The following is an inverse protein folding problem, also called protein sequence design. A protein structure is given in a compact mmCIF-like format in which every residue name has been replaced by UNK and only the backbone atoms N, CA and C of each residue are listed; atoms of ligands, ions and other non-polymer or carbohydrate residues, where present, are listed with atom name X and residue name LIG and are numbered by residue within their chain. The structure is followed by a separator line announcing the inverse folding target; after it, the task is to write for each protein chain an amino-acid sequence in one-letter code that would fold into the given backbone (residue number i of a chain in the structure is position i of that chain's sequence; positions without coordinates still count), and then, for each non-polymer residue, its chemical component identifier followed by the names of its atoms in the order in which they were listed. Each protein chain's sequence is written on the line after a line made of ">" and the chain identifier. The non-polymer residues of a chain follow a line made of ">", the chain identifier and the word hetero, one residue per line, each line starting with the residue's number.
data_IF_395028485059
#
_entry.id   IF_395028485059
#
_cell.length_a   1.000
_cell.length_b   1.000
_cell.length_c   1.000
_cell.angle_alpha   90.00
_cell.angle_beta   90.00
_cell.angle_gamma   90.00
#
_symmetry.space_group_name_H-M   'P 1'
#
loop_
_entity.id
_entity.type
_entity.pdbx_description
1 polymer ?
#
# COMPACT_ATOMS: atom_id res chain seq x y z
N UNK A 1 -1.70 13.89 -15.48
CA UNK A 1 -1.95 13.63 -14.63
C UNK A 1 -1.80 14.23 -13.52
N UNK A 2 -3.04 14.69 -12.34
CA UNK A 2 -2.36 15.13 -11.01
C UNK A 2 -1.70 14.17 -10.41
N UNK A 3 -1.01 13.94 -8.97
CA UNK A 3 -0.55 13.40 -8.10
C UNK A 3 -1.73 12.21 -7.68
N UNK A 4 -2.96 12.70 -7.16
CA UNK A 4 -4.41 11.86 -6.48
C UNK A 4 -4.75 11.07 -7.36
N UNK A 5 -4.80 11.62 -9.32
CA UNK A 5 -4.96 10.71 -10.23
C UNK A 5 -4.07 9.29 -10.07
N UNK A 6 -2.71 9.57 -10.07
CA UNK A 6 -2.17 8.14 -10.54
C UNK A 6 -1.80 7.47 -9.06
N UNK A 7 -2.06 7.87 -7.66
CA UNK A 7 -1.84 7.67 -6.38
C UNK A 7 -3.31 6.81 -6.62
N UNK A 8 -4.49 7.19 -6.89
CA UNK A 8 -5.89 6.35 -6.87
C UNK A 8 -5.84 5.16 -7.74
N UNK A 9 -4.89 5.17 -9.31
CA UNK A 9 -4.43 4.15 -9.62
C UNK A 9 -3.48 3.15 -9.56
N UNK A 10 -2.34 3.60 -8.66
CA UNK A 10 -1.85 2.58 -8.35
C UNK A 10 -2.31 1.71 -6.98
N UNK A 11 -3.06 2.64 -6.03
CA UNK A 11 -4.27 2.17 -5.13
C UNK A 11 -5.07 0.73 -5.90
N UNK A 12 -5.82 0.99 -6.47
CA UNK A 12 -6.57 0.00 -7.75
C UNK A 12 -5.79 -1.13 -7.71
N UNK A 13 -4.33 -0.68 -8.66
CA UNK A 13 -3.91 -1.60 -9.09
C UNK A 13 -3.16 -2.86 -7.98
N UNK A 14 -2.76 -2.07 -6.49
CA UNK A 14 -2.16 -2.84 -5.62
C UNK A 14 -3.66 -3.54 -5.00
N UNK A 15 -4.73 -3.27 -4.88
CA UNK A 15 -5.41 -3.98 -4.43
C UNK A 15 -5.82 -5.41 -5.03
N UNK A 16 -5.91 -4.95 -6.22
CA UNK A 16 -6.23 -6.11 -7.21
C UNK A 16 -5.09 -7.14 -7.62
N UNK A 17 -3.61 -6.81 -7.73
CA UNK A 17 -2.69 -7.79 -6.92
C UNK A 17 -2.87 -7.98 -5.84
N UNK A 18 -2.92 -7.73 -4.92
CA UNK A 18 -3.33 -8.34 -3.51
C UNK A 18 -4.23 -9.71 -3.32
N UNK A 19 -5.59 -9.25 -4.35
CA UNK A 19 -6.57 -10.38 -4.77
C UNK A 19 -5.32 -11.49 -5.50
N UNK A 20 -4.99 -11.33 -6.40
CA UNK A 20 -4.46 -12.41 -7.39
C UNK A 20 -3.34 -12.71 -6.21
N UNK A 21 -2.59 -12.25 -5.72
CA UNK A 21 -1.78 -12.90 -4.58
C UNK A 21 -2.45 -14.13 -3.82
N UNK A 22 -3.83 -13.71 -3.40
CA UNK A 22 -4.37 -14.65 -1.99
C UNK A 22 -5.02 -16.02 -3.06
N UNK A 23 -5.36 -15.58 -4.43
CA UNK A 23 -5.49 -16.54 -5.58
C UNK A 23 -4.81 -17.62 -5.64
N UNK A 24 -3.45 -17.16 -5.07
CA UNK A 24 -1.84 -18.01 -5.86
C UNK A 24 -2.00 -17.53 -7.08
N UNK A 25 -2.28 -16.44 -7.56
CA UNK A 25 -1.76 -16.69 -8.85
C UNK A 25 -0.49 -15.01 -8.99
N UNK A 26 0.58 -15.72 -9.13
CA UNK A 26 2.22 -14.97 -8.17
C UNK A 26 2.26 -14.14 -9.46
N UNK A 27 2.79 -14.74 -10.80
CA UNK A 27 2.76 -13.92 -11.84
C UNK A 27 2.76 -12.54 -12.10
N UNK A 28 0.92 -13.01 -11.92
CA UNK A 28 -0.36 -11.85 -12.31
C UNK A 28 -0.22 -10.64 -11.27
N UNK A 29 -0.06 -11.11 -10.32
CA UNK A 29 0.40 -10.76 -9.06
C UNK A 29 1.31 -9.10 -9.27
N UNK A 30 2.26 -10.02 -9.25
CA UNK A 30 4.19 -9.32 -9.25
C UNK A 30 3.48 -8.12 -10.64
N UNK A 31 3.26 -8.92 -12.01
CA UNK A 31 2.96 -7.72 -13.13
C UNK A 31 2.33 -6.53 -12.60
N UNK A 32 1.09 -6.75 -12.14
CA UNK A 32 -0.29 -5.77 -11.07
C UNK A 32 0.60 -4.66 -10.07
N UNK A 33 1.34 -5.24 -9.07
CA UNK A 33 2.31 -4.55 -8.25
C UNK A 33 3.06 -4.27 -8.50
N UNK A 34 3.81 -4.59 -10.15
CA UNK A 34 4.93 -3.62 -11.18
C UNK A 34 4.36 -2.13 -11.64
N UNK A 35 3.05 -2.57 -12.09
CA UNK A 35 2.13 -1.20 -12.57
C UNK A 35 1.37 0.25 -11.44
N UNK A 36 1.24 -1.07 -10.32
CA UNK A 36 1.32 0.08 -9.15
C UNK A 36 2.16 0.98 -9.08
N UNK A 37 3.27 0.14 -8.96
CA UNK A 37 4.70 0.86 -8.31
C UNK A 37 5.20 2.27 -9.87
N UNK A 38 4.89 1.77 -10.92
CA UNK A 38 5.06 2.63 -11.64
C UNK A 38 4.25 3.94 -11.86
N UNK A 39 2.50 3.65 -11.24
CA UNK A 39 1.98 4.58 -10.73
C UNK A 39 2.26 5.73 -10.16
N UNK A 40 2.95 4.91 -8.73
CA UNK A 40 3.22 5.62 -7.34
C UNK A 40 4.62 6.42 -7.82
N UNK A 41 5.02 5.82 -8.65
CA UNK A 41 6.58 6.67 -8.80
C UNK A 41 6.31 7.95 -10.05
N UNK A 42 5.06 7.82 -10.87
CA UNK A 42 4.56 8.90 -11.65
C UNK A 42 4.02 9.69 -10.23
N UNK A 43 2.98 9.44 -9.83
CA UNK A 43 2.55 10.28 -8.32
C UNK A 43 3.54 11.04 -7.46
N UNK A 44 5.03 10.66 -7.33
CA UNK A 44 6.18 10.98 -6.48
C UNK A 44 6.41 11.97 -7.16
N UNK A 45 6.31 11.96 -8.33
CA UNK A 45 7.14 12.94 -9.96
C UNK A 45 6.37 14.24 -9.86
N UNK A 46 4.98 14.17 -9.72
CA UNK A 46 3.85 15.36 -10.00
C UNK A 46 4.10 15.98 -8.27
N UNK A 47 4.46 15.40 -7.33
CA UNK A 47 4.45 16.12 -6.04
C UNK A 47 5.26 16.90 -5.98
N UNK A 48 4.82 18.19 -5.06
CA UNK A 48 5.67 19.36 -4.87
C UNK A 48 6.69 18.81 -3.35
N UNK A 49 7.93 19.31 -3.62
CA UNK A 49 8.76 18.51 -2.83
C UNK A 49 8.56 19.74 -1.45
N UNK A 50 7.95 20.56 -0.90
CA UNK A 50 7.90 21.11 -0.11
C UNK A 50 6.93 20.22 1.22
N UNK A 51 6.22 19.76 0.43
CA UNK A 51 5.31 18.72 0.92
C UNK A 51 5.73 17.00 1.49
N UNK A 52 6.33 17.91 2.32
CA UNK A 52 7.35 16.55 3.17
C UNK A 52 6.65 14.97 3.22
N UNK A 53 5.35 15.32 4.39
CA UNK A 53 4.78 14.51 4.28
C UNK A 53 4.64 13.40 3.64
N UNK A 54 3.46 14.02 2.35
CA UNK A 54 3.01 13.22 1.42
C UNK A 54 4.09 12.89 0.36
N UNK A 55 4.94 13.28 0.66
CA UNK A 55 6.14 12.66 -0.34
C UNK A 55 6.71 11.72 0.32
N UNK A 56 7.30 11.53 1.52
CA UNK A 56 7.50 10.48 2.67
C UNK A 56 6.31 9.40 2.08
N UNK A 57 5.00 9.14 2.31
CA UNK A 57 4.46 8.48 1.86
C UNK A 57 4.13 7.77 0.68
N UNK A 58 4.39 8.51 -0.52
CA UNK A 58 4.52 8.10 -1.62
C UNK A 58 5.24 7.60 -1.97
N UNK A 59 6.58 8.24 -1.44
CA UNK A 59 8.00 7.31 -1.80
C UNK A 59 7.82 5.87 -1.16
N UNK A 60 7.80 5.53 0.21
CA UNK A 60 7.51 4.28 0.96
C UNK A 60 6.60 3.76 0.30
N UNK A 61 5.62 4.11 -0.11
CA UNK A 61 5.09 3.40 -1.10
C UNK A 61 4.92 2.49 -2.47
N UNK A 62 5.65 3.79 -2.95
CA UNK A 62 6.51 3.06 -4.61
C UNK A 62 7.61 2.08 -4.40
N UNK A 63 8.27 1.88 -3.25
CA UNK A 63 9.04 0.88 -2.85
C UNK A 63 9.02 -0.29 -2.29
N UNK A 64 7.48 -0.05 -1.15
CA UNK A 64 7.05 -1.16 -1.23
C UNK A 64 6.74 -2.40 -2.29
N UNK A 65 6.10 -1.34 -3.20
CA UNK A 65 5.40 -2.17 -4.54
C UNK A 65 6.17 -2.91 -5.26
N UNK A 66 7.22 -1.91 -5.33
CA UNK A 66 8.46 -2.42 -6.40
C UNK A 66 9.17 -3.69 -5.65
N UNK A 67 9.20 -3.42 -4.06
CA UNK A 67 9.50 -5.00 -3.62
C UNK A 67 8.53 -6.02 -3.97
N UNK A 68 7.18 -5.68 -3.41
CA UNK A 68 5.79 -6.87 -3.70
C UNK A 68 5.99 -7.17 -5.63
N UNK A 69 6.46 -6.52 -5.80
CA UNK A 69 6.52 -6.79 -7.38
C UNK A 69 8.07 -7.92 -7.50
N UNK A 70 8.84 -8.08 -6.54
CA UNK A 70 10.07 -8.39 -7.25
C UNK A 70 10.77 -8.27 -8.06
N UNK A 71 10.80 -7.10 -7.71
CA UNK A 71 12.30 -5.61 -8.92
C UNK A 71 12.69 -5.47 -7.39
N UNK A 72 14.09 -6.16 -6.85
CA UNK A 72 14.59 -5.84 -5.54
C UNK A 72 15.42 -5.00 -5.92
N UNK A 73 16.14 -4.97 -7.15
CA UNK A 73 17.70 -4.08 -7.72
C UNK A 73 16.63 -2.12 -7.78
N UNK A 74 15.42 -2.33 -8.50
CA UNK A 74 15.05 -1.08 -8.29
C UNK A 74 14.39 -0.61 -7.39
N UNK A 75 13.82 -1.23 -6.44
CA UNK A 75 13.28 -1.00 -5.26
C UNK A 75 14.49 -0.35 -4.04
N UNK A 76 15.58 -0.92 -4.16
CA UNK A 76 16.90 -0.46 -3.56
C UNK A 76 17.67 0.44 -3.83
N UNK A 77 17.49 0.91 -5.57
CA UNK A 77 18.15 2.00 -5.94
C UNK A 77 16.81 3.51 -6.01
N UNK A 78 15.62 3.42 -6.01
CA UNK A 78 14.44 3.81 -5.39
C UNK A 78 14.71 4.19 -3.71
N UNK A 79 14.85 3.64 -3.18
CA UNK A 79 14.81 3.69 -1.45
C UNK A 79 16.47 4.39 -1.65
N UNK A 80 17.33 4.44 -2.13
CA UNK A 80 18.82 4.72 -1.92
C UNK A 80 18.91 5.95 -2.03
N UNK A 81 17.75 6.88 -3.10
CA UNK A 81 17.50 7.71 -4.02
C UNK A 81 17.17 8.67 -2.94
N UNK A 82 16.12 8.33 -2.36
CA UNK A 82 15.58 9.33 -1.54
C UNK A 82 15.97 9.66 -0.27
N UNK A 83 16.68 8.41 -0.16
CA UNK A 83 17.67 8.50 1.42
C UNK A 83 18.23 9.72 1.55
N UNK A 84 18.96 10.17 -0.17
CA UNK A 84 19.84 10.76 -0.01
C UNK A 84 19.11 12.58 -0.06
N UNK A 85 17.88 12.19 0.14
CA UNK A 85 16.89 13.96 0.38
C UNK A 85 16.91 13.95 1.59
N UNK A 86 17.30 15.07 2.03
CA UNK A 86 17.58 15.52 3.35
C UNK A 86 15.89 16.21 3.70
N UNK A 87 15.28 16.64 3.13
CA UNK A 87 13.92 17.15 3.77
C UNK A 87 12.82 16.16 3.55
N UNK A 88 12.98 14.63 3.09
CA UNK A 88 12.43 13.79 3.70
C UNK A 88 11.80 13.33 5.02
N UNK A 89 10.57 13.39 5.25
CA UNK A 89 10.04 13.14 6.87
C UNK A 89 11.04 12.24 7.57
N UNK A 90 10.94 12.14 8.81
CA UNK A 90 11.67 11.46 9.68
C UNK A 90 11.04 10.05 9.40
N UNK A 91 9.60 9.70 10.03
CA UNK A 91 8.88 8.42 9.56
C UNK A 91 9.56 7.50 8.22
N UNK A 92 9.44 8.46 6.84
CA UNK A 92 9.83 7.77 5.78
C UNK A 92 11.31 7.20 6.02
N UNK A 93 12.64 7.74 6.45
CA UNK A 93 13.23 7.68 6.29
C UNK A 93 13.49 6.20 6.91
N UNK A 94 13.08 6.13 8.04
CA UNK A 94 13.16 4.91 9.51
C UNK A 94 12.14 3.57 8.38
N UNK A 95 11.42 3.70 7.83
CA UNK A 95 10.78 2.60 6.84
C UNK A 95 11.39 2.60 5.59
N UNK A 96 12.23 3.38 5.06
CA UNK A 96 12.90 3.03 3.59
C UNK A 96 14.19 2.72 4.34
N UNK A 97 14.55 2.50 5.36
CA UNK A 97 15.90 1.79 6.14
C UNK A 97 15.59 0.61 6.14
N UNK A 98 14.53 0.30 7.03
CA UNK A 98 13.80 -0.91 7.28
C UNK A 98 13.08 -1.57 5.69
N UNK A 99 12.92 -1.16 4.98
CA UNK A 99 12.60 -1.87 3.64
C UNK A 99 14.26 -2.08 2.99
N UNK A 100 15.13 -1.68 2.96
CA UNK A 100 16.17 -1.25 2.41
C UNK A 100 17.12 -2.41 2.59
N UNK A 101 16.83 -2.67 4.21
CA UNK A 101 17.60 -3.82 4.88
C UNK A 101 16.54 -4.88 4.64
N UNK A 102 15.42 -5.36 4.16
CA UNK A 102 14.56 -6.27 3.87
C UNK A 102 15.04 -7.02 2.87
N UNK A 103 15.26 -6.15 1.90
CA UNK A 103 15.79 -5.82 0.24
C UNK A 103 17.27 -6.59 -0.17
N UNK A 104 18.06 -6.16 0.98
CA UNK A 104 19.38 -6.70 0.78
C UNK A 104 19.30 -8.09 1.30
N UNK A 105 18.84 -8.64 2.37
CA UNK A 105 18.81 -10.04 2.75
C UNK A 105 18.61 -11.00 1.83
N UNK A 106 17.18 -10.22 0.92
CA UNK A 106 16.73 -11.13 -0.27
C UNK A 106 17.87 -11.06 -1.57
N UNK A 107 18.42 -10.10 -2.03
CA UNK A 107 19.58 -9.88 -2.61
C UNK A 107 20.61 -11.21 -2.71
N UNK A 108 20.96 -10.93 -1.55
CA UNK A 108 22.38 -12.01 -0.57
C UNK A 108 21.82 -13.42 -1.30
N UNK A 109 20.54 -14.05 -0.73
CA UNK A 109 19.93 -15.29 -1.20
C UNK A 109 20.09 -15.31 -2.38
N UNK A 110 20.15 -14.72 -3.23
CA UNK A 110 19.89 -15.24 -5.02
C UNK A 110 20.86 -15.41 -5.58
N UNK A 111 22.17 -14.78 -4.62
CA UNK A 111 23.62 -15.17 -5.63
C UNK A 111 24.18 -16.42 -4.59
N UNK A 112 23.64 -17.49 -3.76
CA UNK A 112 23.89 -18.86 -4.09
C UNK A 112 23.35 -19.10 -5.05
N UNK A 113 24.49 -19.33 -6.36
CA UNK A 113 24.51 -20.30 -7.15
C UNK A 113 24.12 -21.65 -6.70
N UNK A 114 22.95 -22.57 -7.03
CA UNK A 114 23.01 -23.82 -6.15
C UNK A 114 24.62 -24.40 -7.02
N UNK A 115 25.22 -24.46 -5.70
CA UNK A 115 26.55 -25.42 -5.43
C UNK A 115 25.49 -26.62 -6.63
N UNK A 116 26.71 -26.61 -7.32
CA UNK A 116 26.91 -28.04 -8.20
C UNK A 116 26.49 -28.96 -7.52
N UNK A 117 25.85 -29.84 -6.52
CA UNK A 117 26.23 -30.96 -5.89
C UNK A 117 26.93 -31.68 -6.74
N UNK A 118 27.59 -31.82 -6.72
CA UNK A 118 28.69 -32.45 -8.07
C UNK A 118 27.70 -34.25 -8.51
N UNK A 119 26.92 -33.71 -9.52
CA UNK A 119 26.66 -35.15 -9.90
C UNK A 119 28.10 -35.76 -10.40
N UNK A 120 28.61 -36.44 -10.20
CA UNK A 120 29.30 -37.33 -9.70
C UNK A 120 29.35 -38.11 -10.79
N UNK A 121 29.35 -37.83 -12.16
CA UNK A 121 29.35 -38.85 -12.73
C UNK A 121 30.60 -40.17 -12.85
N UNK A 122 29.65 -41.22 -12.30
CA UNK A 122 29.93 -42.36 -12.30
C UNK A 122 30.00 -42.76 -13.81
N UNK A 123 31.34 -42.95 -14.08
CA UNK A 123 31.85 -43.48 -15.18
C UNK A 123 31.62 -45.15 -14.78
N UNK A 124 30.74 -45.79 -15.29
CA UNK A 124 30.51 -46.96 -14.99
C UNK A 124 30.55 -47.15 -16.50
N UNK A 125 31.50 -47.61 -17.18
CA UNK A 125 31.35 -48.99 -17.55
C UNK A 125 30.84 -50.08 -17.70
N UNK A 126 29.76 -50.54 -17.70
CA UNK A 126 29.22 -51.35 -17.57
C UNK A 126 28.05 -51.35 -17.28
N UNK A 127 26.88 -51.95 -18.46
CA UNK A 127 25.51 -51.90 -18.46
C UNK A 127 24.74 -52.81 -17.03
N UNK A 128 24.24 -51.93 -16.34
CA UNK A 128 23.21 -52.76 -15.25
C UNK A 128 21.68 -52.30 -15.64
N UNK A 129 20.82 -53.16 -15.95
CA UNK A 129 19.99 -53.19 -16.03
C UNK A 129 19.09 -52.94 -14.94
N UNK A 130 18.32 -51.88 -14.59
CA UNK A 130 17.52 -51.32 -13.91
C UNK A 130 16.27 -51.51 -14.15
N UNK A 131 15.62 -52.19 -12.98
CA UNK A 131 13.92 -51.97 -14.00
C UNK A 131 13.29 -50.94 -13.15
N UNK A 132 12.10 -50.82 -14.09
CA UNK A 132 11.41 -49.88 -14.72
C UNK A 132 10.51 -50.14 -13.11
N UNK A 133 10.67 -49.39 -12.48
CA UNK A 133 9.20 -48.79 -11.23
C UNK A 133 8.44 -47.39 -11.37
N UNK A 134 7.17 -47.54 -11.63
CA UNK A 134 6.77 -46.33 -11.40
C UNK A 134 7.35 -45.32 -10.55
N UNK A 135 7.73 -44.49 -10.94
CA UNK A 135 7.63 -43.20 -10.28
C UNK A 135 6.37 -42.24 -10.40
N UNK A 136 5.34 -42.43 -9.67
CA UNK A 136 4.33 -42.04 -9.51
C UNK A 136 4.81 -40.48 -8.52
N UNK A 137 4.82 -39.13 -9.33
CA UNK A 137 3.81 -38.33 -8.60
C UNK A 137 4.98 -37.89 -7.04
N UNK A 138 6.16 -37.20 -7.08
CA UNK A 138 7.09 -37.05 -5.94
C UNK A 138 7.43 -35.54 -6.75
N UNK A 139 7.72 -34.64 -5.89
CA UNK A 139 8.69 -33.55 -5.22
C UNK A 139 8.62 -32.30 -6.32
N UNK A 140 7.40 -31.98 -7.04
CA UNK A 140 7.49 -30.48 -7.13
C UNK A 140 7.59 -29.59 -5.34
N UNK A 141 8.91 -29.75 -4.87
CA UNK A 141 9.33 -29.19 -3.72
C UNK A 141 9.45 -27.89 -3.98
N UNK A 142 8.13 -26.77 -3.62
CA UNK A 142 8.44 -25.68 -3.87
C UNK A 142 9.63 -25.22 -2.38
N UNK A 143 10.57 -24.27 -2.81
CA UNK A 143 11.42 -23.95 -2.08
C UNK A 143 10.73 -23.13 -0.48
N UNK A 144 10.96 -23.82 0.99
CA UNK A 144 10.22 -23.58 1.56
C UNK A 144 10.40 -21.82 2.23
N UNK A 145 11.11 -21.00 1.41
CA UNK A 145 11.48 -19.53 1.75
C UNK A 145 10.71 -19.11 1.34
N UNK A 146 9.74 -19.13 0.51
CA UNK A 146 8.66 -18.31 0.05
C UNK A 146 7.34 -18.48 0.96
N UNK A 147 7.43 -19.21 1.98
CA UNK A 147 6.18 -19.19 3.40
C UNK A 147 6.76 -17.43 4.50
N UNK A 148 7.96 -17.28 4.04
CA UNK A 148 8.24 -16.17 5.71
C UNK A 148 7.68 -14.79 5.19
N UNK A 149 7.01 -14.81 3.74
CA UNK A 149 6.56 -13.34 3.39
C UNK A 149 5.04 -13.45 2.86
N UNK A 150 4.30 -14.60 3.12
CA UNK A 150 3.24 -14.32 2.91
C UNK A 150 2.13 -14.78 4.51
N UNK A 151 3.14 -14.84 5.59
CA UNK A 151 2.71 -14.50 6.90
C UNK A 151 2.75 -13.23 7.24
N UNK A 152 1.36 -12.30 7.21
CA UNK A 152 0.86 -11.14 7.64
C UNK A 152 1.78 -10.15 8.53
N UNK A 153 2.62 -9.82 7.88
CA UNK A 153 3.80 -9.01 8.72
C UNK A 153 3.42 -7.36 8.02
N UNK A 154 3.03 -7.36 6.78
CA UNK A 154 3.20 -6.03 6.17
C UNK A 154 1.69 -5.99 5.91
N UNK A 155 0.64 -6.35 6.12
CA UNK A 155 -0.95 -6.22 5.30
C UNK A 155 -1.41 -5.13 6.48
N UNK A 156 -1.31 -4.78 7.64
CA UNK A 156 -1.29 -3.93 8.71
C UNK A 156 -1.09 -2.51 7.93
N UNK A 157 -0.07 -2.31 7.86
CA UNK A 157 0.49 -1.12 7.35
C UNK A 157 -0.18 -0.41 6.16
N UNK A 158 -1.09 -0.83 5.54
CA UNK A 158 -1.94 -0.32 4.52
C UNK A 158 -3.58 0.52 5.11
N UNK A 159 -3.47 -0.60 6.17
CA UNK A 159 -5.03 0.18 6.65
C UNK A 159 -4.88 1.66 7.58
N UNK A 160 -4.14 1.87 7.84
CA UNK A 160 -3.41 3.30 8.47
C UNK A 160 -4.50 4.44 7.83
N UNK A 161 -4.82 4.10 6.29
CA UNK A 161 -5.02 5.29 5.87
C UNK A 161 -6.28 5.59 5.76
N UNK A 162 -7.54 4.71 6.13
CA UNK A 162 -8.94 5.50 6.36
C UNK A 162 -9.10 6.87 8.01
N UNK A 163 -7.87 7.15 8.34
CA UNK A 163 -7.51 8.34 8.99
C UNK A 163 -7.56 9.02 8.92
N UNK A 164 -7.09 9.82 7.76
CA UNK A 164 -6.28 10.74 6.89
C UNK A 164 -7.15 12.08 6.18
N UNK A 165 -8.44 11.58 6.35
CA UNK A 165 -9.34 12.67 5.54
C UNK A 165 -10.13 13.58 6.31
N UNK A 166 -9.50 13.68 7.63
CA UNK A 166 -10.44 14.82 8.49
C UNK A 166 -10.01 15.75 9.31
N UNK A 167 -8.43 15.76 9.03
CA UNK A 167 -7.29 17.29 9.71
C UNK A 167 -7.52 18.18 9.17
N UNK A 168 -7.79 18.56 7.49
CA UNK A 168 -7.80 19.75 7.37
C UNK A 168 -8.82 20.57 7.35
N UNK A 169 -9.91 19.95 8.10
CA UNK A 169 -11.27 21.10 8.47
C UNK A 169 -11.54 21.90 9.86
N UNK A 170 -9.82 22.67 10.42
CA UNK A 170 -9.85 23.39 11.42
C UNK A 170 -9.06 24.28 10.90
N UNK A 171 -8.67 25.01 9.66
CA UNK A 171 -8.46 26.33 9.60
C UNK A 171 -9.32 27.55 8.87
N UNK A 172 -9.94 28.04 9.74
CA UNK A 172 -10.64 29.56 9.42
C UNK A 172 -11.94 29.66 10.19
N UNK A 173 -11.21 29.70 11.56
CA UNK A 173 -12.52 30.52 11.93
C UNK A 173 -12.16 31.84 12.53
N UNK A 174 -12.52 33.00 11.31
CA UNK A 174 -12.75 34.27 10.91
C UNK A 174 -12.61 34.76 12.74
N UNK A 175 -11.44 35.80 12.81
CA UNK A 175 -11.58 36.27 14.01
C UNK A 175 -12.99 37.16 14.03
N UNK A 176 -14.06 36.79 15.15
CA UNK A 176 -15.08 37.93 15.21
C UNK A 176 -14.69 39.64 15.69
N UNK A 177 -14.44 39.95 14.80
CA UNK A 177 -14.54 42.22 15.10
C UNK A 177 -15.76 42.58 15.79
N UNK A 178 -15.57 42.37 17.36
CA UNK A 178 -16.12 42.77 18.24
C UNK A 178 -15.88 44.28 17.83
N UNK A 179 -16.64 45.02 17.14
CA UNK A 179 -16.82 46.31 16.42
C UNK A 179 -18.07 46.78 17.57
N UNK A 180 -18.02 47.94 18.02
CA UNK A 180 -18.78 48.75 18.48
C UNK A 180 -19.86 49.53 17.68
N UNK A 181 -21.21 49.15 17.90
CA UNK A 181 -22.08 49.90 17.02
C UNK A 181 -23.52 49.54 17.57
N UNK A 182 -23.82 50.77 18.78
CA UNK A 182 -25.51 51.15 18.98
C UNK A 182 -26.61 51.09 17.67
N UNK A 183 -27.16 50.29 17.71
CA UNK A 183 -28.57 50.24 17.01
C UNK A 183 -30.16 50.73 17.86
N UNK A 184 -30.19 51.80 17.78
CA UNK A 184 -31.75 52.11 18.74
C UNK A 184 -32.85 50.99 17.73
N UNK A 185 -33.74 50.29 18.84
CA UNK A 185 -34.31 49.80 18.90
C UNK A 185 -35.73 50.96 18.51
N UNK A 186 -36.48 50.60 17.26
CA UNK A 186 -37.51 51.38 17.02
C UNK A 186 -38.49 50.38 16.58
N UNK A 187 -39.79 50.16 17.95
CA UNK A 187 -40.86 49.62 18.12
C UNK A 187 -41.96 50.03 16.21
N UNK A 188 -42.22 49.35 15.61
CA UNK A 188 -43.82 48.94 15.38
C UNK A 188 -44.01 47.69 14.63
N UNK A 189 -45.10 47.32 14.70
CA UNK A 189 -46.10 46.46 13.68
C UNK A 189 -45.92 44.96 13.48
N UNK A 190 -45.91 44.13 14.14
CA UNK A 190 -47.54 43.37 13.68
C UNK A 190 -47.91 43.08 12.26
N UNK A 191 -47.86 42.36 12.05
CA UNK A 191 -48.83 41.98 11.47
C UNK A 191 -48.63 40.24 10.21
N UNK A 192 -49.19 38.90 10.68
CA UNK A 192 -49.25 37.88 9.79
C UNK A 192 -48.54 37.34 8.35
N UNK A 193 -48.16 35.98 8.83
CA UNK A 193 -48.50 34.95 7.76
C UNK A 193 -47.98 33.66 8.45
N UNK A 194 -49.12 32.88 8.26
CA UNK A 194 -49.64 31.87 7.95
C UNK A 194 -48.39 30.55 7.85
N UNK A 195 -48.95 29.28 8.34
CA UNK A 195 -47.72 28.05 8.64
C UNK A 195 -47.01 27.45 7.58
N UNK A 196 -46.59 27.41 7.55
CA UNK A 196 -45.71 25.99 6.64
C UNK A 196 -45.18 24.87 7.26
N UNK A 197 -45.86 23.61 6.94
CA UNK A 197 -45.62 22.23 7.15
C UNK A 197 -44.54 21.67 7.26
N UNK A 198 -43.88 21.71 8.28
CA UNK A 198 -42.81 20.49 8.74
C UNK A 198 -43.02 19.14 8.86
N UNK A 199 -43.19 18.54 7.58
CA UNK A 199 -42.93 17.08 7.26
C UNK A 199 -41.57 16.55 8.13
N UNK A 200 -42.04 16.18 9.37
CA UNK A 200 -41.24 15.59 10.34
C UNK A 200 -41.12 13.92 9.53
N UNK A 201 -39.60 14.14 8.75
CA UNK A 201 -38.99 12.83 8.34
C UNK A 201 -38.66 12.42 9.47
N UNK A 202 -38.81 11.27 10.23
CA UNK A 202 -38.56 10.52 11.30
C UNK A 202 -36.65 9.78 10.70
N UNK A 203 -35.80 10.63 10.60
CA UNK A 203 -34.36 9.78 10.33
C UNK A 203 -34.64 8.32 11.02
N UNK A 204 -35.21 7.28 10.34
CA UNK A 204 -34.73 6.22 11.18
C UNK A 204 -33.48 5.44 10.95
N UNK A 205 -32.82 5.67 12.15
CA UNK A 205 -31.48 5.35 12.38
C UNK A 205 -31.45 3.81 12.07
N UNK A 206 -30.56 3.56 10.69
CA UNK A 206 -30.12 2.49 10.42
C UNK A 206 -29.81 1.47 11.66
N UNK A 207 -29.85 -0.16 12.09
CA UNK A 207 -29.07 -0.48 12.63
C UNK A 207 -27.83 -0.49 12.19
N UNK A 208 -26.78 -0.52 13.06
CA UNK A 208 -25.95 -0.83 12.94
C UNK A 208 -25.38 -2.05 12.79
N UNK A 209 -25.44 -3.08 11.64
CA UNK A 209 -25.09 -4.28 11.47
C UNK A 209 -23.53 -4.33 11.23
N UNK A 210 -23.31 -4.74 13.15
CA UNK A 210 -22.17 -5.34 13.03
C UNK A 210 -21.64 -6.77 12.37
N UNK A 211 -21.72 -6.52 11.14
CA UNK A 211 -21.00 -7.84 10.54
C UNK A 211 -19.82 -7.67 10.57
N UNK A 212 -19.17 -8.68 11.86
CA UNK A 212 -17.90 -9.32 11.93
C UNK A 212 -17.79 -10.65 11.39
N UNK A 213 -17.25 -10.46 9.53
CA UNK A 213 -16.86 -11.49 8.91
C UNK A 213 -15.55 -11.66 9.59
N UNK A 214 -14.80 -12.76 10.52
CA UNK A 214 -13.88 -12.80 10.33
C UNK A 214 -13.56 -13.98 9.41
N UNK A 215 -12.45 -14.14 8.17
CA UNK A 215 -12.40 -15.36 7.79
C UNK A 215 -10.58 -15.60 8.23
N UNK A 216 -10.49 -16.99 8.54
CA UNK A 216 -9.82 -17.43 9.38
C UNK A 216 -8.53 -17.58 8.05
#
# INVERSE_FOLDING_TARGET
>A
MSWLEHHDRSWKLASDAEVMSRQNQLDSARELYMRAAKEEELAVNSLDLSKSRTLGISVVSAVSLWYKAARYKKAQQLAKTWLKYTALAAFAREELDELLQAIEQVIETDDEEPQEFGVSCIRATGCIKIPVADISSEMQKQSPILSYFQGDATGQNFHHRRHYRSADKKEHQQPDHKGAGAFKLSDNEYLHKKPSARSGVKNKRSPKTSSYFCFR
#
